data_IF_006221581083
#
_entry.id   IF_006221581083
#
_cell.length_a   1.000
_cell.length_b   1.000
_cell.length_c   1.000
_cell.angle_alpha   90.00
_cell.angle_beta   90.00
_cell.angle_gamma   90.00
#
_symmetry.space_group_name_H-M   'P 1'
#
loop_
_entity.id
_entity.type
_entity.pdbx_description
1 polymer ?
#
# COMPACT_ATOMS: atom_id res chain seq x y z
N UNK A 1 16.25 41.30 29.24
CA UNK A 1 15.27 42.08 28.69
C UNK A 1 15.28 42.61 27.21
N UNK A 2 14.63 42.44 26.41
CA UNK A 2 14.36 43.88 24.70
C UNK A 2 13.33 42.78 24.50
N UNK A 3 12.05 43.32 24.21
CA UNK A 3 11.13 43.22 23.23
C UNK A 3 11.45 44.26 21.99
N UNK A 4 11.32 43.42 20.54
CA UNK A 4 11.50 44.51 19.65
C UNK A 4 10.11 43.68 18.72
N UNK A 5 9.49 44.93 18.50
CA UNK A 5 8.27 45.18 17.81
C UNK A 5 8.54 45.37 16.69
N UNK A 6 8.43 44.33 15.25
CA UNK A 6 8.52 45.38 14.02
C UNK A 6 7.43 44.76 13.36
N UNK A 7 6.08 45.31 12.79
CA UNK A 7 5.22 44.98 11.84
C UNK A 7 5.74 45.59 10.87
N UNK A 8 5.57 44.44 9.71
CA UNK A 8 5.59 45.73 8.09
C UNK A 8 4.68 44.64 6.99
N UNK A 9 3.92 44.78 6.67
CA UNK A 9 3.19 45.06 5.56
C UNK A 9 2.90 43.97 4.54
N UNK A 10 1.97 43.61 4.07
CA UNK A 10 1.11 43.17 2.87
C UNK A 10 1.95 44.04 1.73
N UNK A 11 2.82 42.78 1.01
CA UNK A 11 2.84 43.23 -0.84
C UNK A 11 2.56 42.33 -1.44
N UNK A 12 1.26 42.34 -2.18
CA UNK A 12 1.11 41.79 -3.50
C UNK A 12 2.02 41.59 -4.45
N UNK A 13 2.30 40.61 -5.50
CA UNK A 13 2.97 41.20 -6.86
C UNK A 13 3.59 40.42 -7.02
N UNK A 14 2.98 39.58 -8.39
CA UNK A 14 2.95 38.56 -8.77
C UNK A 14 4.46 37.84 -9.35
N UNK A 15 4.06 36.04 -9.09
CA UNK A 15 5.21 35.77 -10.11
C UNK A 15 4.48 35.29 -11.41
N UNK A 16 5.31 35.78 -12.54
CA UNK A 16 5.03 35.31 -13.72
C UNK A 16 5.60 34.00 -14.18
N UNK A 17 5.06 33.22 -14.68
CA UNK A 17 5.04 31.83 -15.02
C UNK A 17 5.71 31.78 -16.32
N UNK A 18 7.24 31.67 -16.89
CA UNK A 18 7.43 31.65 -18.24
C UNK A 18 6.89 30.38 -18.91
N UNK A 19 6.61 30.63 -19.99
CA UNK A 19 5.77 29.58 -21.06
C UNK A 19 7.15 28.81 -21.55
N UNK A 20 7.41 27.51 -21.02
CA UNK A 20 7.90 26.36 -22.26
C UNK A 20 7.36 25.97 -23.49
N UNK A 21 6.93 25.90 -24.38
CA UNK A 21 6.21 25.55 -25.43
C UNK A 21 6.71 24.15 -25.73
N UNK A 22 6.02 23.05 -25.43
CA UNK A 22 6.31 22.15 -26.36
C UNK A 22 5.40 22.09 -27.08
N UNK A 23 6.29 21.73 -28.55
CA UNK A 23 5.42 21.52 -29.98
C UNK A 23 5.57 19.89 -30.27
N UNK A 24 4.23 19.59 -30.02
CA UNK A 24 4.26 17.97 -31.04
C UNK A 24 2.32 18.34 -31.18
N UNK A 25 2.57 17.95 -32.92
CA UNK A 25 1.40 18.29 -33.42
C UNK A 25 -0.07 17.07 -33.41
N UNK A 26 -1.27 17.95 -32.86
CA UNK A 26 -1.98 16.88 -33.37
C UNK A 26 -3.39 18.06 -33.57
N UNK A 27 -4.25 18.22 -34.76
CA UNK A 27 -5.64 19.22 -34.45
C UNK A 27 -6.42 18.28 -34.18
N UNK A 28 -7.22 19.22 -33.16
CA UNK A 28 -8.40 18.60 -32.83
C UNK A 28 -9.63 19.07 -33.81
N UNK A 29 -10.01 17.65 -34.60
CA UNK A 29 -10.94 17.55 -35.43
C UNK A 29 -12.39 17.93 -34.09
N UNK A 30 -12.42 18.78 -34.20
CA UNK A 30 -13.71 19.93 -33.38
C UNK A 30 -15.33 18.82 -34.25
N UNK A 31 -15.48 17.65 -33.60
CA UNK A 31 -16.88 17.35 -33.54
C UNK A 31 -17.76 18.15 -32.63
N UNK A 32 -18.99 19.10 -32.84
CA UNK A 32 -20.04 19.64 -32.40
C UNK A 32 -20.72 18.57 -31.60
N UNK A 33 -20.37 17.95 -30.46
CA UNK A 33 -21.06 17.17 -29.30
C UNK A 33 -21.29 17.82 -28.75
N UNK A 34 -22.47 18.86 -28.43
CA UNK A 34 -23.15 19.20 -27.02
C UNK A 34 -23.05 18.43 -25.91
N UNK A 35 -22.70 18.56 -24.90
CA UNK A 35 -22.53 18.23 -23.48
C UNK A 35 -24.20 17.72 -22.96
N UNK A 36 -24.36 16.10 -23.50
CA UNK A 36 -25.68 15.68 -22.95
C UNK A 36 -25.67 15.12 -22.22
N UNK A 37 -25.90 14.80 -21.16
CA UNK A 37 -26.53 13.84 -19.62
C UNK A 37 -26.89 12.51 -19.74
N UNK A 38 -27.20 12.51 -20.87
CA UNK A 38 -27.58 10.69 -20.98
C UNK A 38 -26.45 9.85 -21.25
N UNK A 39 -26.46 9.11 -19.65
CA UNK A 39 -26.23 8.08 -19.30
C UNK A 39 -25.67 7.13 -19.99
N UNK A 40 -26.71 6.82 -21.49
CA UNK A 40 -26.31 5.51 -21.82
C UNK A 40 -25.96 5.63 -23.44
N UNK A 41 -25.49 7.47 -23.27
CA UNK A 41 -24.69 7.98 -24.06
C UNK A 41 -22.72 7.64 -23.98
N UNK A 42 -23.11 7.85 -22.55
CA UNK A 42 -21.59 7.55 -21.97
C UNK A 42 -21.36 6.41 -21.59
N UNK A 43 -21.90 5.88 -21.43
CA UNK A 43 -21.54 4.07 -21.33
C UNK A 43 -21.29 3.30 -22.34
N UNK A 44 -22.11 3.98 -23.64
CA UNK A 44 -21.82 2.98 -24.70
C UNK A 44 -20.25 3.89 -25.70
N UNK A 45 -20.19 5.60 -24.88
CA UNK A 45 -18.48 5.93 -25.72
C UNK A 45 -17.92 4.88 -24.60
N UNK A 46 -18.04 4.69 -23.35
CA UNK A 46 -16.89 4.05 -22.83
C UNK A 46 -16.96 2.66 -23.04
N UNK A 47 -17.73 1.76 -23.70
CA UNK A 47 -17.88 0.50 -23.67
C UNK A 47 -17.24 0.25 -25.08
N UNK A 48 -17.22 1.17 -26.27
CA UNK A 48 -16.82 1.25 -27.38
C UNK A 48 -15.19 1.33 -27.17
N UNK A 49 -14.44 1.68 -26.47
CA UNK A 49 -12.72 1.51 -26.32
C UNK A 49 -13.04 0.20 -25.49
N UNK A 50 -12.02 -0.92 -26.42
CA UNK A 50 -10.90 -1.74 -25.99
C UNK A 50 -10.10 -1.20 -25.04
N UNK A 51 -10.36 -0.54 -23.63
CA UNK A 51 -9.49 -0.41 -22.76
C UNK A 51 -9.63 -1.88 -21.75
N UNK A 52 -9.62 -2.69 -22.01
CA UNK A 52 -8.94 -3.40 -21.16
C UNK A 52 -7.59 -3.14 -20.21
N UNK A 53 -7.27 -2.30 -19.54
CA UNK A 53 -6.88 -1.67 -18.71
C UNK A 53 -6.02 -3.05 -17.72
N UNK A 54 -4.95 -3.35 -17.76
CA UNK A 54 -4.22 -4.41 -17.27
C UNK A 54 -3.96 -4.08 -15.86
N UNK A 55 -4.89 -3.88 -14.99
CA UNK A 55 -4.44 -3.46 -13.47
C UNK A 55 -2.87 -3.68 -13.21
N UNK A 56 -2.41 -3.04 -12.90
CA UNK A 56 -1.15 -3.18 -12.49
C UNK A 56 -1.23 -2.90 -11.09
N UNK A 57 -0.27 -3.81 -10.53
CA UNK A 57 -0.55 -4.24 -8.80
C UNK A 57 0.56 -2.61 -7.92
N UNK A 58 1.04 -2.49 -8.98
CA UNK A 58 2.30 -1.84 -8.54
C UNK A 58 1.90 -0.52 -8.58
N UNK A 59 1.04 0.16 -9.15
CA UNK A 59 0.26 1.73 -9.22
C UNK A 59 -0.52 1.67 -8.00
N UNK A 60 -1.00 0.88 -7.32
CA UNK A 60 -1.64 0.57 -5.63
C UNK A 60 -0.50 1.61 -4.83
N UNK A 61 -1.43 2.10 -3.79
CA UNK A 61 -0.40 2.16 -2.81
C UNK A 61 -0.25 0.63 -1.86
N UNK A 62 0.66 0.56 -0.60
CA UNK A 62 0.73 -1.10 -0.62
C UNK A 62 -0.49 -1.06 0.52
N UNK A 63 -1.57 -0.03 0.82
CA UNK A 63 -3.14 -0.59 1.49
C UNK A 63 -3.93 -0.72 0.51
N UNK A 64 -4.13 -0.44 -0.74
CA UNK A 64 -4.81 -0.57 -1.53
C UNK A 64 -4.72 -1.64 -2.78
N UNK A 65 -3.44 -2.11 -2.48
CA UNK A 65 -2.94 -3.71 -3.26
C UNK A 65 -3.45 -4.76 -2.22
N UNK A 66 -3.48 -4.73 -0.81
CA UNK A 66 -4.09 -5.47 -0.19
C UNK A 66 -5.43 -5.72 -0.24
N UNK A 67 -5.72 -4.88 -0.34
CA UNK A 67 -7.19 -4.69 -0.08
C UNK A 67 -7.99 -5.15 -1.29
N UNK A 68 -7.16 -4.76 -2.92
CA UNK A 68 -7.59 -5.38 -3.98
C UNK A 68 -7.41 -7.02 -3.78
N UNK A 69 -6.23 -7.44 -3.39
CA UNK A 69 -6.10 -8.68 -3.18
C UNK A 69 -6.55 -9.75 -2.47
N UNK A 70 -7.42 -9.05 -1.24
CA UNK A 70 -8.62 -9.62 -0.90
C UNK A 70 -9.80 -9.73 -1.30
N UNK A 71 -10.89 -8.69 -1.82
CA UNK A 71 -11.75 -8.08 -2.69
C UNK A 71 -11.52 -9.29 -3.99
N UNK A 72 -10.46 -9.86 -4.68
CA UNK A 72 -10.39 -10.13 -5.95
C UNK A 72 -9.58 -11.78 -5.91
N UNK A 73 -9.55 -12.82 -4.00
CA UNK A 73 -9.14 -13.57 -4.26
C UNK A 73 -7.48 -13.66 -4.33
N UNK A 74 -6.67 -13.11 -4.70
CA UNK A 74 -5.51 -12.84 -5.18
C UNK A 74 -4.01 -13.19 -3.85
N UNK A 75 -3.28 -14.44 -4.64
CA UNK A 75 -2.22 -14.54 -3.79
C UNK A 75 -0.95 -14.70 -4.50
N UNK A 76 0.20 -15.10 -3.85
CA UNK A 76 1.46 -14.28 -4.36
C UNK A 76 1.33 -13.23 -4.40
N UNK A 77 1.19 -12.20 -3.55
CA UNK A 77 1.75 -10.91 -3.91
C UNK A 77 2.62 -10.29 -2.47
N UNK A 78 3.74 -9.52 -2.96
CA UNK A 78 4.45 -9.31 -2.08
C UNK A 78 3.98 -7.67 -1.94
N UNK A 79 3.77 -7.14 -0.36
CA UNK A 79 3.29 -5.97 0.08
C UNK A 79 4.33 -5.66 1.47
N UNK A 80 4.11 -4.54 1.00
CA UNK A 80 4.67 -3.90 2.88
C UNK A 80 3.59 -3.19 3.38
N UNK A 81 3.62 -3.05 4.63
CA UNK A 81 2.45 -2.80 4.98
C UNK A 81 2.70 -1.95 6.62
N UNK A 82 1.90 -1.34 7.32
CA UNK A 82 1.61 -1.38 8.40
C UNK A 82 0.79 -1.23 9.66
N UNK A 83 0.54 -1.73 10.41
CA UNK A 83 -0.66 -1.39 11.58
C UNK A 83 -0.63 -2.00 12.61
N UNK A 84 -1.45 -2.14 13.75
CA UNK A 84 -1.56 -2.01 14.95
C UNK A 84 -1.79 -3.72 15.42
N UNK A 85 -0.95 -3.84 16.28
CA UNK A 85 -1.02 -5.69 16.64
C UNK A 85 -2.26 -5.64 18.04
N UNK A 86 -3.27 -6.05 17.18
CA UNK A 86 -4.65 -6.59 17.81
C UNK A 86 -4.52 -7.75 19.08
N UNK A 87 -3.71 -8.64 18.07
CA UNK A 87 -3.67 -9.65 19.48
C UNK A 87 -2.42 -10.52 18.50
N UNK A 88 -1.62 -11.00 20.41
CA UNK A 88 -0.41 -12.04 19.60
C UNK A 88 -0.74 -13.58 19.78
N UNK A 89 -0.34 -14.54 19.08
CA UNK A 89 -1.31 -16.19 19.13
C UNK A 89 -0.07 -16.79 19.84
N UNK A 90 -0.25 -17.83 20.25
CA UNK A 90 0.52 -18.89 20.50
C UNK A 90 1.57 -18.93 19.35
N UNK A 91 2.64 -19.45 19.41
CA UNK A 91 3.79 -19.61 18.43
C UNK A 91 3.34 -21.20 17.78
N UNK A 92 3.31 -21.21 16.33
CA UNK A 92 2.89 -22.62 15.65
C UNK A 92 4.17 -22.97 15.75
N UNK A 93 4.47 -24.51 16.51
CA UNK A 93 5.28 -25.14 16.11
C UNK A 93 5.62 -26.80 15.14
N UNK A 94 4.15 -26.92 14.42
CA UNK A 94 4.39 -27.27 13.78
C UNK A 94 4.73 -27.60 12.19
N UNK A 95 5.70 -28.13 12.24
CA UNK A 95 6.95 -27.99 11.46
C UNK A 95 7.97 -26.69 11.25
N UNK A 96 8.13 -25.77 10.63
CA UNK A 96 8.73 -24.90 10.71
C UNK A 96 8.08 -23.99 11.70
N UNK A 97 8.91 -23.06 12.87
CA UNK A 97 8.23 -22.65 13.81
C UNK A 97 8.11 -21.58 13.63
N UNK A 98 6.57 -20.30 13.94
CA UNK A 98 5.97 -19.30 13.00
C UNK A 98 5.77 -18.55 14.64
N UNK A 99 6.18 -17.55 15.20
CA UNK A 99 5.49 -16.17 15.47
C UNK A 99 4.34 -15.97 14.74
N UNK A 100 3.12 -15.89 15.23
CA UNK A 100 1.82 -15.68 15.02
C UNK A 100 1.39 -14.30 15.78
N UNK A 101 0.74 -13.11 14.86
CA UNK A 101 -0.04 -12.26 15.48
C UNK A 101 -0.67 -11.44 14.50
N UNK A 102 -2.48 -11.16 14.62
CA UNK A 102 -2.97 -9.93 14.04
C UNK A 102 -2.51 -8.73 14.32
N UNK A 103 -2.61 -8.44 12.44
CA UNK A 103 -2.09 -6.81 12.76
C UNK A 103 -3.81 -6.39 11.86
N UNK A 104 -4.39 -5.42 12.54
CA UNK A 104 -5.31 -4.06 12.33
C UNK A 104 -4.48 -3.20 11.61
N UNK A 105 -4.86 -3.17 9.84
CA UNK A 105 -4.43 -1.84 8.93
C UNK A 105 -5.37 -0.34 9.07
N UNK A 106 -4.23 0.90 8.62
CA UNK A 106 -5.88 1.79 8.36
C UNK A 106 -7.15 1.62 8.09
N UNK A 107 -7.61 0.96 7.05
CA UNK A 107 -8.30 1.10 6.27
C UNK A 107 -9.60 -0.32 7.14
N UNK A 108 -9.37 -0.67 8.53
CA UNK A 108 -9.58 -1.53 9.25
C UNK A 108 -9.35 -3.08 8.86
N UNK A 109 -8.61 -3.69 7.62
CA UNK A 109 -8.56 -4.99 6.87
C UNK A 109 -8.04 -5.24 8.27
N UNK A 110 -7.71 -6.68 8.00
CA UNK A 110 -6.89 -7.68 9.11
C UNK A 110 -6.39 -8.27 8.41
N UNK A 111 -4.54 -8.71 9.20
CA UNK A 111 -4.27 -9.89 8.73
C UNK A 111 -3.18 -10.56 9.35
N UNK A 112 -3.58 -12.21 9.29
CA UNK A 112 -2.43 -12.99 10.00
C UNK A 112 -1.00 -12.67 10.00
N UNK A 113 -0.06 -12.08 10.54
CA UNK A 113 1.27 -12.35 10.52
C UNK A 113 1.73 -14.00 10.71
N UNK A 114 2.76 -14.64 9.75
CA UNK A 114 3.32 -15.85 10.41
C UNK A 114 4.74 -15.44 9.98
N UNK A 115 5.09 -15.31 11.14
CA UNK A 115 6.95 -15.23 11.02
C UNK A 115 7.75 -16.39 11.35
N UNK A 116 8.30 -16.42 10.03
CA UNK A 116 9.00 -17.40 10.43
C UNK A 116 10.41 -17.49 11.79
N UNK A 117 10.78 -18.30 12.80
CA UNK A 117 11.17 -17.69 13.88
C UNK A 117 12.43 -18.91 13.92
N UNK A 118 12.37 -19.70 12.82
CA UNK A 118 13.32 -20.49 12.61
C UNK A 118 14.48 -20.18 11.76
N UNK A 119 14.01 -18.79 10.61
CA UNK A 119 14.94 -18.15 9.86
C UNK A 119 15.31 -16.94 10.52
N UNK A 120 14.28 -16.08 11.21
CA UNK A 120 14.70 -14.93 11.64
C UNK A 120 14.31 -14.92 13.70
N UNK A 121 14.65 -14.02 13.93
CA UNK A 121 14.85 -13.82 15.24
C UNK A 121 12.90 -13.04 15.66
N UNK A 122 12.67 -14.29 16.71
CA UNK A 122 11.24 -13.79 17.14
C UNK A 122 11.40 -12.30 18.07
N UNK A 123 10.08 -11.65 17.97
CA UNK A 123 9.91 -10.86 18.67
C UNK A 123 9.41 -10.75 20.09
N UNK A 124 10.20 -10.82 20.74
CA UNK A 124 9.80 -11.12 22.26
C UNK A 124 9.36 -10.33 22.76
N UNK A 125 9.82 -8.91 22.80
CA UNK A 125 8.80 -7.73 23.10
C UNK A 125 7.31 -7.36 22.54
N UNK A 126 6.65 -8.26 21.82
CA UNK A 126 5.40 -7.73 21.30
C UNK A 126 4.71 -8.19 21.85
N UNK A 127 3.50 -7.03 21.45
CA UNK A 127 2.44 -6.92 22.81
C UNK A 127 1.27 -6.77 21.99
N UNK A 128 -0.23 -6.81 22.38
CA UNK A 128 -1.23 -6.06 21.82
C UNK A 128 -1.21 -4.42 22.36
N UNK A 129 -2.00 -3.93 20.83
CA UNK A 129 -1.60 -2.66 20.86
C UNK A 129 -0.31 -1.84 19.93
N UNK A 130 0.60 -2.73 19.92
CA UNK A 130 2.05 -1.86 19.73
C UNK A 130 1.89 -2.12 17.84
N UNK A 131 2.30 -0.97 17.36
CA UNK A 131 2.83 -0.72 16.21
C UNK A 131 3.92 -1.46 15.25
N UNK A 132 3.47 -2.19 14.18
CA UNK A 132 4.42 -3.12 13.15
C UNK A 132 4.22 -2.94 11.73
N UNK A 133 5.33 -2.82 11.19
CA UNK A 133 5.41 -2.68 10.02
C UNK A 133 6.56 -3.84 9.64
N UNK A 134 5.76 -4.54 8.27
CA UNK A 134 5.72 -5.49 7.67
C UNK A 134 6.27 -5.82 6.27
N UNK A 135 7.15 -6.22 5.68
CA UNK A 135 7.32 -6.81 4.04
C UNK A 135 7.63 -8.31 4.27
N UNK A 136 6.35 -8.55 3.13
CA UNK A 136 6.76 -9.81 3.20
C UNK A 136 5.43 -10.58 2.00
N UNK A 137 4.97 -11.49 1.39
CA UNK A 137 3.76 -12.73 0.59
C UNK A 137 2.58 -12.24 1.26
N UNK A 138 1.76 -11.92 0.91
CA UNK A 138 0.33 -12.12 0.83
C UNK A 138 -0.19 -13.26 0.39
N UNK A 139 -1.03 -13.78 1.24
CA UNK A 139 -1.54 -15.30 0.81
C UNK A 139 -3.16 -14.84 1.43
N UNK A 140 -3.96 -15.24 -0.07
CA UNK A 140 -5.75 -14.95 0.43
C UNK A 140 -6.33 -15.97 1.59
N UNK A 141 -7.09 -15.69 2.42
CA UNK A 141 -8.04 -16.46 3.11
C UNK A 141 -9.55 -16.01 2.92
N UNK A 142 -10.19 -16.54 3.68
CA UNK A 142 -11.59 -15.66 4.23
C UNK A 142 -11.72 -15.09 5.43
N UNK A 143 -10.15 -14.66 5.92
CA UNK A 143 -9.96 -14.13 7.61
C UNK A 143 -9.55 -13.15 7.10
N UNK A 144 -9.35 -12.53 5.93
CA UNK A 144 -8.25 -11.09 5.52
C UNK A 144 -6.96 -11.86 4.92
N UNK A 145 -6.59 -12.71 4.83
CA UNK A 145 -5.21 -13.15 4.28
C UNK A 145 -4.15 -13.27 5.56
N UNK A 146 -2.75 -13.65 5.02
CA UNK A 146 -2.14 -13.79 5.82
C UNK A 146 -0.74 -13.78 4.98
N UNK A 147 0.18 -12.89 5.66
CA UNK A 147 1.55 -12.37 5.50
C UNK A 147 2.65 -13.30 5.66
N UNK A 148 3.37 -13.68 4.99
CA UNK A 148 4.73 -15.12 5.62
C UNK A 148 5.83 -14.50 4.83
N UNK A 149 6.83 -15.07 4.82
CA UNK A 149 7.93 -14.86 4.38
C UNK A 149 8.25 -13.05 4.90
N UNK A 150 8.43 -13.21 5.91
CA UNK A 150 8.82 -11.69 6.39
C UNK A 150 9.81 -11.86 6.98
N UNK A 151 10.90 -12.67 6.45
CA UNK A 151 12.35 -12.87 6.49
C UNK A 151 13.19 -13.04 5.13
N UNK A 152 14.68 -12.65 5.31
CA UNK A 152 15.75 -13.07 4.45
C UNK A 152 15.06 -14.83 3.76
N UNK A 153 15.09 -14.25 2.64
CA UNK A 153 15.11 -16.00 1.82
C UNK A 153 16.98 -16.32 1.78
N UNK A 154 17.05 -17.57 2.96
CA UNK A 154 18.76 -17.89 2.61
C UNK A 154 18.97 -18.33 1.16
N UNK A 155 18.08 -18.36 0.50
CA UNK A 155 18.72 -19.21 -1.21
C UNK A 155 18.42 -18.25 -2.12
N UNK A 156 17.61 -16.95 -1.81
CA UNK A 156 17.77 -15.93 -2.20
C UNK A 156 17.03 -16.11 -3.83
N UNK A 157 16.07 -17.25 -3.92
CA UNK A 157 14.73 -17.81 -4.65
C UNK A 157 13.43 -16.98 -4.59
N UNK A 158 13.25 -16.36 -3.66
CA UNK A 158 12.36 -15.56 -3.13
C UNK A 158 12.47 -13.91 -2.75
N UNK A 159 11.46 -13.28 -3.04
CA UNK A 159 11.66 -11.48 -2.53
C UNK A 159 12.27 -11.74 -0.56
N UNK A 160 12.83 -11.02 -0.34
CA UNK A 160 13.09 -10.46 0.86
C UNK A 160 12.48 -10.11 1.79
N UNK A 161 11.54 -10.66 2.92
CA UNK A 161 10.81 -10.31 3.88
C UNK A 161 11.69 -9.57 5.20
N UNK A 162 10.75 -8.83 6.10
CA UNK A 162 11.08 -8.31 7.21
C UNK A 162 10.04 -7.92 7.95
N UNK A 163 9.89 -7.62 9.35
CA UNK A 163 9.20 -6.95 10.54
C UNK A 163 9.95 -5.88 11.01
N UNK A 164 9.41 -4.76 11.01
CA UNK A 164 10.07 -3.74 12.04
C UNK A 164 9.04 -3.09 13.47
N UNK A 165 9.37 -3.39 14.22
CA UNK A 165 9.42 -3.02 15.85
C UNK A 165 9.71 -2.21 16.40
N UNK A 166 9.23 -1.20 17.14
CA UNK A 166 9.67 -0.50 18.15
C UNK A 166 11.43 0.30 17.39
N UNK A 167 11.54 0.64 15.94
CA UNK A 167 12.83 0.90 15.41
C UNK A 167 14.00 -0.37 14.78
N UNK A 168 13.61 -1.54 15.48
CA UNK A 168 14.45 -2.58 14.95
C UNK A 168 13.78 -3.35 13.77
N UNK A 169 14.30 -3.67 13.27
CA UNK A 169 14.40 -4.86 12.04
C UNK A 169 14.92 -6.51 12.47
N UNK A 170 13.79 -7.08 12.01
CA UNK A 170 13.58 -8.37 12.11
C UNK A 170 13.64 -9.01 10.71
N UNK A 171 14.79 -10.08 10.45
CA UNK A 171 14.36 -10.66 8.89
C UNK A 171 14.68 -12.16 9.39
#
# INVERSE_FOLDING_TARGET
>A
MKHILIAFVLFVAGITFLEVQSKTNAEPVAADVKPTNDIETLERAFSSSNYQESINLDDFSDLEKISYAFDNGLSDIQVRGFGEVTKVLADDNDGSRHQRFIVRLQNKHTLLIAHNIDLAKRINTLRQGDEIEFYGEYEWNDKGGVVHWTHKDPRNKHEHGYLRHSGLKYW
#
